data_IF_375918173460
#
_entry.id   IF_375918173460
#
_cell.length_a   1.000
_cell.length_b   1.000
_cell.length_c   1.000
_cell.angle_alpha   90.00
_cell.angle_beta   90.00
_cell.angle_gamma   90.00
#
_symmetry.space_group_name_H-M   'P 1'
#
loop_
_entity.id
_entity.type
_entity.pdbx_description
1 polymer ?
#
# COMPACT_ATOMS: atom_id res chain seq x y z
N UNK A 1 -11.39 -5.12 -15.62
CA UNK A 1 -11.56 -4.76 -14.23
C UNK A 1 -9.97 -4.86 -13.84
N UNK A 2 -9.47 -6.42 -13.67
CA UNK A 2 -8.18 -6.00 -13.33
C UNK A 2 -6.85 -5.76 -13.67
N UNK A 3 -6.78 -5.22 -15.13
CA UNK A 3 -5.63 -4.77 -15.53
C UNK A 3 -5.54 -3.23 -15.24
N UNK A 4 -6.88 -2.79 -15.14
CA UNK A 4 -6.91 -1.10 -14.54
C UNK A 4 -6.81 -1.06 -13.30
N UNK A 5 -6.86 -1.93 -12.58
CA UNK A 5 -6.62 -2.16 -10.95
C UNK A 5 -4.74 -2.08 -10.78
N UNK A 6 -4.24 -2.93 -11.68
CA UNK A 6 -3.07 -3.25 -11.75
C UNK A 6 -2.38 -2.35 -12.87
N UNK A 7 -3.24 -1.41 -13.34
CA UNK A 7 -2.39 -0.25 -14.06
C UNK A 7 -2.26 0.46 -13.21
N UNK A 8 -3.36 0.93 -12.14
CA UNK A 8 -3.79 1.98 -11.22
C UNK A 8 -2.40 1.57 -10.40
N UNK A 9 -2.49 0.43 -9.62
CA UNK A 9 -1.57 0.24 -8.85
C UNK A 9 0.06 0.76 -8.98
N UNK A 10 0.36 -0.32 -10.30
CA UNK A 10 1.79 0.15 -10.86
C UNK A 10 1.58 1.44 -11.41
N UNK A 11 0.94 2.52 -11.82
CA UNK A 11 0.98 4.10 -12.14
C UNK A 11 0.86 4.68 -10.73
N UNK A 12 0.62 4.36 -9.02
CA UNK A 12 0.98 4.63 -8.10
C UNK A 12 2.18 4.65 -7.59
N UNK A 13 2.52 2.95 -7.81
CA UNK A 13 4.10 2.88 -7.22
C UNK A 13 4.98 3.72 -7.75
N UNK A 14 5.26 3.30 -9.76
CA UNK A 14 5.86 4.65 -9.83
C UNK A 14 6.23 5.73 -9.28
N UNK A 15 4.96 6.46 -9.22
CA UNK A 15 4.80 7.80 -8.49
C UNK A 15 5.48 8.15 -7.01
N UNK A 16 4.56 7.02 -6.22
CA UNK A 16 5.57 6.83 -4.92
C UNK A 16 7.28 6.54 -4.92
N UNK A 17 7.59 6.43 -6.21
CA UNK A 17 9.01 5.62 -6.26
C UNK A 17 9.60 7.13 -6.70
N UNK A 18 9.02 8.41 -7.41
CA UNK A 18 9.54 9.08 -8.32
C UNK A 18 8.84 10.69 -6.78
N UNK A 19 8.46 9.86 -5.65
CA UNK A 19 8.09 10.90 -4.61
C UNK A 19 7.31 11.90 -5.11
N UNK A 20 6.25 11.58 -5.85
CA UNK A 20 5.64 12.67 -6.64
C UNK A 20 4.47 12.87 -5.17
N UNK A 21 3.66 14.17 -5.32
CA UNK A 21 2.85 14.30 -4.11
C UNK A 21 1.39 14.02 -4.65
N UNK A 22 1.00 13.87 -5.51
CA UNK A 22 -0.22 13.28 -5.87
C UNK A 22 0.04 11.67 -5.92
N UNK A 23 0.87 10.94 -5.94
CA UNK A 23 1.08 9.59 -5.45
C UNK A 23 0.18 9.42 -4.35
N UNK A 24 0.68 10.23 -3.45
CA UNK A 24 0.40 9.88 -1.67
C UNK A 24 -0.62 9.44 -0.94
N UNK A 25 -1.88 10.33 -1.42
CA UNK A 25 -3.49 9.67 -1.09
C UNK A 25 -3.65 8.82 -1.35
N UNK A 26 -3.14 8.02 -3.04
CA UNK A 26 -3.79 7.33 -3.16
C UNK A 26 -3.01 5.93 -2.94
N UNK A 27 -1.45 6.24 -2.15
CA UNK A 27 -0.88 5.11 -1.67
C UNK A 27 -1.19 4.55 -0.45
N UNK A 28 -2.00 5.66 0.81
CA UNK A 28 -2.57 5.33 2.06
C UNK A 28 -3.50 4.51 1.68
N UNK A 29 -4.75 5.10 0.17
CA UNK A 29 -5.77 4.10 0.44
C UNK A 29 -5.59 2.83 -0.21
N UNK A 30 -4.61 2.43 -0.98
CA UNK A 30 -3.96 1.18 -1.21
C UNK A 30 -3.32 0.36 -0.33
N UNK A 31 -2.47 0.87 1.20
CA UNK A 31 -2.47 0.12 1.83
C UNK A 31 -2.95 -0.32 2.54
N UNK A 32 -4.53 0.36 3.18
CA UNK A 32 -5.88 0.29 3.86
C UNK A 32 -6.30 -1.55 2.74
N UNK A 33 -6.43 -1.25 1.68
CA UNK A 33 -7.09 -2.27 1.03
C UNK A 33 -6.38 -3.62 1.01
N UNK A 34 -4.99 -3.42 0.57
CA UNK A 34 -4.09 -4.64 1.24
C UNK A 34 -4.19 -5.34 1.96
N UNK A 35 -4.18 -4.70 3.43
CA UNK A 35 -4.50 -4.65 4.54
C UNK A 35 -6.13 -5.44 4.80
N UNK A 36 -6.96 -5.37 4.56
CA UNK A 36 -8.13 -5.75 4.53
C UNK A 36 -8.24 -7.04 3.83
N UNK A 37 -7.39 -7.11 2.66
CA UNK A 37 -7.71 -8.10 1.76
C UNK A 37 -6.46 -9.22 2.87
N UNK A 38 -5.75 -9.00 2.84
CA UNK A 38 -4.26 -9.70 3.70
C UNK A 38 -5.18 -10.42 5.00
N UNK A 39 -5.87 -9.37 5.65
CA UNK A 39 -6.69 -9.79 7.40
C UNK A 39 -7.69 -10.89 6.77
N UNK A 40 -8.47 -10.93 5.53
CA UNK A 40 -9.73 -11.38 4.95
C UNK A 40 -8.85 -13.30 4.64
N UNK A 41 -7.75 -12.79 4.49
CA UNK A 41 -7.06 -14.17 3.72
C UNK A 41 -6.32 -15.40 5.13
N UNK A 42 -6.71 -14.32 6.94
CA UNK A 42 -6.36 -15.37 7.73
C UNK A 42 -8.06 -15.92 7.84
N UNK A 43 -9.05 -15.97 7.35
CA UNK A 43 -10.54 -16.12 7.69
C UNK A 43 -11.22 -17.47 6.45
N UNK A 44 -11.66 -17.90 6.65
CA UNK A 44 -11.90 -18.88 5.50
C UNK A 44 -11.52 -20.10 5.22
N UNK A 45 -11.99 -20.80 4.01
CA UNK A 45 -11.70 -22.62 3.88
C UNK A 45 -10.11 -22.52 2.66
N UNK A 46 -9.55 -21.21 2.56
CA UNK A 46 -8.11 -21.07 2.18
C UNK A 46 -7.20 -20.34 2.86
N UNK A 47 -7.58 -19.96 4.14
CA UNK A 47 -6.64 -19.33 5.06
C UNK A 47 -5.15 -19.46 5.04
N UNK A 48 -4.29 -19.26 3.80
CA UNK A 48 -3.07 -18.77 3.77
C UNK A 48 -2.19 -17.80 4.64
N UNK A 49 -1.84 -18.33 6.06
CA UNK A 49 -0.84 -17.50 6.75
C UNK A 49 -0.29 -16.67 6.36
N UNK A 50 1.16 -17.48 5.47
CA UNK A 50 2.02 -16.66 4.69
C UNK A 50 1.16 -15.81 3.76
N UNK A 51 0.25 -15.90 2.89
CA UNK A 51 -0.40 -15.29 2.16
C UNK A 51 -0.95 -13.60 2.87
N UNK A 52 -1.32 -13.47 4.08
CA UNK A 52 -1.98 -12.92 4.96
C UNK A 52 -1.08 -11.91 5.70
N UNK A 53 0.20 -12.91 6.01
CA UNK A 53 1.54 -11.91 6.61
C UNK A 53 2.12 -11.04 5.43
N UNK A 54 2.73 -11.94 4.21
CA UNK A 54 3.17 -11.27 3.39
C UNK A 54 2.78 -10.07 2.86
N UNK A 55 1.35 -10.27 2.64
CA UNK A 55 0.49 -8.35 2.39
C UNK A 55 0.23 -7.66 3.51
N UNK A 56 0.22 -8.00 4.44
CA UNK A 56 -0.57 -7.17 5.84
C UNK A 56 0.96 -6.30 6.30
N UNK A 57 2.07 -7.19 6.74
CA UNK A 57 2.99 -6.52 6.78
C UNK A 57 3.36 -5.55 6.54
N UNK A 58 4.06 -5.28 5.08
CA UNK A 58 4.76 -4.27 4.18
C UNK A 58 3.63 -3.43 4.60
N UNK A 59 2.25 -3.86 4.25
CA UNK A 59 1.27 -2.94 3.58
C UNK A 59 1.13 -1.78 5.38
N UNK A 60 1.20 -2.20 6.27
CA UNK A 60 1.43 -2.26 8.29
C UNK A 60 2.58 -1.35 7.80
N UNK A 61 3.74 -1.30 7.43
CA UNK A 61 4.75 -0.52 7.23
C UNK A 61 4.83 0.53 7.07
N UNK A 62 4.44 0.44 5.44
CA UNK A 62 4.67 1.72 4.53
C UNK A 62 3.17 2.43 5.22
N UNK A 63 2.45 1.53 5.96
CA UNK A 63 1.31 3.15 6.34
C UNK A 63 1.55 3.71 7.69
N UNK A 64 2.47 2.98 8.34
CA UNK A 64 3.01 3.51 9.75
C UNK A 64 4.09 4.95 9.10
N UNK A 65 5.17 3.99 7.93
CA UNK A 65 5.93 5.02 7.63
C UNK A 65 5.82 6.53 7.38
N UNK A 66 4.31 6.77 6.51
CA UNK A 66 3.53 8.03 5.73
C UNK A 66 3.56 8.44 6.78
N UNK A 67 2.77 8.04 7.94
CA UNK A 67 2.99 9.06 9.34
C UNK A 67 3.94 9.57 9.62
N UNK A 68 5.32 8.92 9.67
CA UNK A 68 6.46 9.60 9.80
C UNK A 68 6.75 10.93 9.34
N UNK A 69 7.49 12.55 9.67
CA UNK A 69 7.85 13.46 9.80
C UNK A 69 8.90 13.21 8.54
N UNK A 70 9.60 11.99 8.62
CA UNK A 70 11.06 12.18 7.49
C UNK A 70 10.38 12.09 6.48
N UNK A 71 9.48 11.29 6.11
CA UNK A 71 8.51 10.64 4.84
C UNK A 71 7.76 11.89 4.27
N UNK A 72 7.29 12.55 5.12
CA UNK A 72 6.35 13.81 4.63
C UNK A 72 6.97 14.71 4.32
N UNK A 73 8.53 15.44 5.23
CA UNK A 73 9.31 15.83 4.33
C UNK A 73 9.94 15.83 2.93
N UNK A 74 10.06 14.58 2.59
CA UNK A 74 10.74 14.07 1.27
C UNK A 74 9.51 14.24 0.05
N UNK A 75 7.83 14.34 0.59
CA UNK A 75 6.99 14.41 -0.35
C UNK A 75 6.84 16.26 -0.30
N UNK A 76 7.23 16.76 0.46
CA UNK A 76 7.43 18.12 0.62
C UNK A 76 8.39 18.97 0.29
N UNK A 77 9.56 18.21 -0.12
CA UNK A 77 11.03 18.87 -0.56
C UNK A 77 11.03 19.28 -2.25
N UNK A 78 10.17 17.77 -2.69
CA UNK A 78 9.67 18.41 -4.28
C UNK A 78 8.35 19.11 -4.58
#
# INVERSE_FOLDING_TARGET
MLLAASAFMINVAIGMFRLKRWAYTPSFVLQLLIVSIGVASFSGEFGVVAIGVALSVPAAIVFFAMFSKNVRELFRGQ
#
